data_IF_543136268757
#
_entry.id   IF_543136268757
#
_cell.length_a   1.000
_cell.length_b   1.000
_cell.length_c   1.000
_cell.angle_alpha   90.00
_cell.angle_beta   90.00
_cell.angle_gamma   90.00
#
_symmetry.space_group_name_H-M   'P 1'
#
loop_
_entity.id
_entity.type
_entity.pdbx_description
1 polymer ?
#
# COMPACT_ATOMS: atom_id res chain seq x y z
N UNK A 1 -0.67 -1.78 -4.13
CA UNK A 1 -1.93 -1.21 -3.84
C UNK A 1 -1.17 0.69 -3.40
N UNK A 2 -2.37 1.41 -3.93
CA UNK A 2 -1.74 2.80 -3.32
C UNK A 2 -3.06 3.89 -2.93
N UNK A 3 -3.69 4.11 -1.72
CA UNK A 3 -4.78 4.80 -1.43
C UNK A 3 -4.48 6.13 -0.74
N UNK A 4 -5.27 7.36 -1.23
CA UNK A 4 -4.91 8.37 -1.08
C UNK A 4 -6.30 9.41 -0.28
N UNK A 5 -6.31 9.77 0.89
CA UNK A 5 -6.99 10.04 1.73
C UNK A 5 -7.47 8.76 2.35
N UNK A 6 -7.92 8.67 3.79
CA UNK A 6 -8.96 8.15 4.60
C UNK A 6 -10.11 7.67 3.80
N UNK A 7 -10.93 8.29 3.70
CA UNK A 7 -12.22 7.76 2.88
C UNK A 7 -12.02 6.90 1.54
N UNK A 8 -11.07 7.43 0.89
CA UNK A 8 -10.71 6.59 -0.50
C UNK A 8 -10.19 5.10 0.19
N UNK A 9 -9.36 5.44 1.00
CA UNK A 9 -8.84 3.70 1.44
C UNK A 9 -9.84 2.71 1.89
N UNK A 10 -10.78 3.51 3.12
CA UNK A 10 -12.00 2.82 3.19
C UNK A 10 -12.74 2.30 2.47
N UNK A 11 -13.42 3.16 1.41
CA UNK A 11 -14.03 2.83 0.21
C UNK A 11 -13.61 1.26 -0.16
N UNK A 12 -12.31 1.67 -0.80
CA UNK A 12 -11.25 0.86 -1.49
C UNK A 12 -11.53 -0.91 -0.65
N UNK A 13 -11.07 -0.62 0.36
CA UNK A 13 -11.27 -1.96 1.22
C UNK A 13 -12.90 -2.31 1.62
N UNK A 14 -13.87 -1.49 1.65
CA UNK A 14 -14.89 -1.84 1.47
C UNK A 14 -15.11 -2.72 0.46
N UNK A 15 -14.91 -1.61 -1.15
CA UNK A 15 -15.04 -3.11 -2.09
C UNK A 15 -14.50 -4.40 -2.33
N UNK A 16 -13.38 -4.41 -1.62
CA UNK A 16 -12.36 -5.72 -1.70
C UNK A 16 -12.69 -6.68 -0.28
N UNK A 17 -13.95 -6.37 0.64
CA UNK A 17 -14.06 -7.20 1.27
C UNK A 17 -12.99 -6.96 2.91
N UNK A 18 -12.38 -6.75 2.70
CA UNK A 18 -10.97 -6.17 3.58
C UNK A 18 -11.43 -5.30 5.38
N UNK A 19 -11.41 -6.35 6.69
CA UNK A 19 -11.49 -5.75 7.32
C UNK A 19 -10.47 -5.53 8.35
N UNK A 20 -9.68 -6.08 8.16
CA UNK A 20 -8.22 -6.18 8.69
C UNK A 20 -6.78 -6.03 8.01
N UNK A 21 -5.88 -5.28 8.57
CA UNK A 21 -4.62 -4.85 8.01
C UNK A 21 -3.63 -5.26 9.02
N UNK A 22 -2.88 -6.27 8.49
CA UNK A 22 -1.55 -6.40 8.89
C UNK A 22 -0.46 -5.02 8.94
N UNK A 23 -0.07 -4.13 9.69
CA UNK A 23 0.78 -3.03 9.61
C UNK A 23 2.20 -3.97 9.75
N UNK A 24 3.23 -3.26 8.44
CA UNK A 24 4.36 -3.75 8.26
C UNK A 24 5.33 -2.30 8.72
N UNK A 25 5.13 -1.23 8.60
CA UNK A 25 5.87 -0.25 8.88
C UNK A 25 5.43 0.86 8.29
N UNK A 26 6.28 1.95 7.78
CA UNK A 26 6.41 3.21 6.76
C UNK A 26 7.29 2.83 5.65
N UNK A 27 6.65 3.52 4.38
CA UNK A 27 7.21 3.07 3.25
C UNK A 27 8.08 4.92 2.81
N UNK A 28 7.69 5.36 3.51
CA UNK A 28 8.18 6.79 3.66
C UNK A 28 7.43 7.76 5.01
N UNK A 29 8.38 8.51 5.20
CA UNK A 29 7.67 9.36 6.89
C UNK A 29 6.38 9.52 7.00
N UNK A 30 5.19 8.88 7.35
CA UNK A 30 4.36 9.33 7.46
C UNK A 30 3.17 8.31 6.24
N UNK A 31 3.81 7.48 5.51
CA UNK A 31 3.44 7.00 4.94
C UNK A 31 3.28 5.40 5.15
N UNK A 32 2.88 5.03 5.92
CA UNK A 32 2.48 3.29 6.35
C UNK A 32 2.01 2.31 5.27
N UNK A 33 2.86 1.71 4.83
CA UNK A 33 1.93 -0.27 4.31
C UNK A 33 1.95 -1.13 5.56
N UNK A 34 0.95 -1.68 4.34
CA UNK A 34 0.12 -2.66 5.52
C UNK A 34 0.25 -3.76 4.24
N UNK A 35 0.03 -5.38 5.01
CA UNK A 35 -0.64 -6.84 4.22
C UNK A 35 -1.87 -6.83 4.53
N UNK A 36 -2.77 -7.06 3.31
CA UNK A 36 -3.63 -8.02 3.54
C UNK A 36 -3.79 -9.08 2.58
N UNK A 37 -5.11 -9.88 2.59
CA UNK A 37 -5.03 -11.23 1.54
C UNK A 37 -6.22 -10.70 1.31
N UNK A 38 -6.39 -10.58 -0.26
CA UNK A 38 -7.43 -10.61 -1.37
C UNK A 38 -7.72 -11.64 -2.11
N UNK A 39 -9.15 -12.36 -2.56
CA UNK A 39 -9.21 -13.74 -3.06
C UNK A 39 -8.08 -14.65 -3.25
N UNK A 40 -7.19 -14.92 -1.98
CA UNK A 40 -6.05 -15.67 -1.71
C UNK A 40 -4.81 -15.25 -2.54
N UNK A 41 -4.56 -13.93 -2.34
CA UNK A 41 -3.51 -13.30 -2.72
C UNK A 41 -2.73 -11.92 -1.38
N UNK A 42 -2.06 -11.84 -1.37
CA UNK A 42 -1.07 -10.95 -0.55
C UNK A 42 -1.11 -9.81 -1.64
N UNK A 43 -1.28 -8.48 -0.78
CA UNK A 43 -1.62 -7.54 -1.69
C UNK A 43 -0.83 -6.52 -0.06
N UNK A 44 0.23 -5.64 -0.73
CA UNK A 44 0.49 -4.44 0.20
C UNK A 44 -0.25 -3.19 0.06
N UNK A 45 -0.65 -2.51 0.58
CA UNK A 45 -1.22 -1.86 0.71
C UNK A 45 -0.68 0.05 1.30
N UNK A 46 -0.04 0.91 0.60
CA UNK A 46 0.32 2.09 1.32
C UNK A 46 -0.84 2.78 0.95
N UNK A 47 -0.92 3.78 2.20
CA UNK A 47 -1.95 4.78 2.84
C UNK A 47 -1.56 5.83 2.60
N UNK A 48 -1.73 7.09 2.15
CA UNK A 48 -1.20 8.57 2.37
C UNK A 48 -2.53 9.62 3.23
N UNK A 49 -2.91 10.29 4.37
CA UNK A 49 -3.86 11.07 4.58
C UNK A 49 -3.48 12.21 2.56
N UNK A 50 -4.85 13.03 2.54
CA UNK A 50 -5.00 13.51 1.69
C UNK A 50 -3.90 14.75 1.32
N UNK A 51 -3.82 15.62 2.46
CA UNK A 51 -3.05 16.71 2.64
C UNK A 51 -1.31 16.91 2.87
N UNK A 52 -1.34 15.56 3.32
CA UNK A 52 0.11 14.79 3.66
C UNK A 52 1.06 15.04 2.20
N UNK A 53 2.37 15.37 2.85
CA UNK A 53 3.70 14.93 1.95
C UNK A 53 3.81 16.39 0.71
N UNK A 54 5.00 16.22 0.09
CA UNK A 54 4.86 17.03 -0.53
C UNK A 54 4.20 16.10 -2.40
N UNK A 55 4.90 17.43 -3.14
CA UNK A 55 4.70 17.21 -5.05
C UNK A 55 5.90 15.81 -5.29
N UNK A 56 6.75 15.97 -4.78
CA UNK A 56 7.33 14.22 -5.27
C UNK A 56 7.31 13.14 -4.26
N UNK A 57 5.99 13.51 -3.51
CA UNK A 57 5.73 12.36 -2.76
C UNK A 57 5.63 10.65 -3.17
N UNK A 58 4.44 11.25 -4.27
CA UNK A 58 4.47 9.44 -5.06
C UNK A 58 5.37 9.15 -6.02
N UNK A 59 6.24 9.90 -6.49
CA UNK A 59 7.71 9.85 -7.09
C UNK A 59 7.89 8.70 -6.29
N UNK A 60 8.77 9.58 -4.79
CA UNK A 60 9.35 8.86 -4.04
C UNK A 60 8.50 7.53 -3.44
N UNK A 61 6.96 7.23 -3.58
CA UNK A 61 6.77 6.38 -2.75
C UNK A 61 6.69 5.14 -4.07
N UNK A 62 6.56 5.45 -5.24
CA UNK A 62 6.81 4.33 -6.19
C UNK A 62 8.36 4.34 -6.87
N UNK A 63 8.92 4.56 -6.40
CA UNK A 63 10.81 4.16 -6.10
C UNK A 63 10.85 3.30 -5.16
N UNK A 64 10.56 3.38 -4.31
CA UNK A 64 10.45 2.64 -2.79
C UNK A 64 9.86 1.25 -2.76
N UNK A 65 8.85 1.36 -3.56
CA UNK A 65 7.77 0.39 -3.87
C UNK A 65 8.02 -0.47 -4.64
N UNK A 66 9.26 -0.31 -5.60
CA UNK A 66 9.86 -1.06 -6.78
C UNK A 66 10.67 -1.81 -5.46
N UNK A 67 11.53 -1.38 -4.60
CA UNK A 67 12.14 -1.94 -3.92
C UNK A 67 12.00 -3.36 -3.67
N UNK A 68 11.02 -2.69 -2.41
CA UNK A 68 10.37 -3.67 -1.67
C UNK A 68 9.77 -5.26 -2.39
N UNK A 69 9.41 -4.83 -4.03
CA UNK A 69 8.87 -6.28 -4.86
C UNK A 69 9.82 -7.12 -5.30
N UNK A 70 11.49 -6.12 -5.65
CA UNK A 70 12.42 -6.86 -5.65
C UNK A 70 13.03 -7.58 -4.85
N UNK A 71 12.80 -7.31 -3.29
CA UNK A 71 13.13 -7.88 -2.15
C UNK A 71 11.61 -9.20 -1.91
N UNK A 72 10.39 -9.16 -2.41
CA UNK A 72 9.84 -9.73 -1.64
C UNK A 72 9.96 -11.43 -3.19
N UNK A 73 10.41 -11.05 -4.17
CA UNK A 73 11.10 -12.44 -5.07
C UNK A 73 9.58 -12.83 -5.76
N UNK A 74 8.74 -11.99 -6.09
CA UNK A 74 7.54 -12.72 -6.95
C UNK A 74 8.00 -13.66 -7.82
N UNK A 75 7.99 -14.82 -7.66
CA UNK A 75 8.03 -16.25 -8.15
C UNK A 75 6.63 -16.38 -8.96
N UNK A 76 7.28 -16.60 -10.36
CA UNK A 76 6.15 -16.04 -11.28
C UNK A 76 5.11 -17.17 -11.60
N UNK A 77 3.60 -17.20 -11.15
CA UNK A 77 2.62 -18.06 -10.81
C UNK A 77 2.83 -18.53 -12.42
N UNK A 78 3.27 -20.21 -12.52
CA UNK A 78 3.28 -21.14 -13.65
C UNK A 78 1.62 -21.38 -13.91
#
# INVERSE_FOLDING_TARGET
>A
LFGCGGETADAILGVLGVGVLAVEGEILPGVPVSRMTVDGREIRLATKSGGFGGPETLVSLVDAAAELVEESGEEPAR
#
